data_IF_189054024247
#
_entry.id   IF_189054024247
#
_cell.length_a   1.000
_cell.length_b   1.000
_cell.length_c   1.000
_cell.angle_alpha   90.00
_cell.angle_beta   90.00
_cell.angle_gamma   90.00
#
_symmetry.space_group_name_H-M   'P 1'
#
loop_
_entity.id
_entity.type
_entity.pdbx_description
1 polymer ?
#
# COMPACT_ATOMS: atom_id res chain seq x y z
N UNK A 1 -20.07 -22.56 -16.29
CA UNK A 1 -19.33 -21.52 -15.52
C UNK A 1 -19.97 -22.09 -14.03
N UNK A 2 -19.16 -22.31 -13.28
CA UNK A 2 -19.27 -22.21 -12.00
C UNK A 2 -18.95 -20.74 -10.94
N UNK A 3 -19.93 -19.98 -10.55
CA UNK A 3 -19.76 -19.25 -9.69
C UNK A 3 -19.65 -19.24 -8.18
N UNK A 4 -18.52 -18.97 -8.04
CA UNK A 4 -18.20 -18.87 -6.19
C UNK A 4 -18.70 -17.64 -5.70
N UNK A 5 -19.45 -17.41 -5.20
CA UNK A 5 -19.91 -15.99 -4.04
C UNK A 5 -18.95 -16.53 -2.45
N UNK A 6 -18.12 -15.55 -2.42
CA UNK A 6 -17.65 -15.31 -0.78
C UNK A 6 -18.55 -15.54 0.25
N UNK A 7 -18.63 -15.83 1.41
CA UNK A 7 -19.59 -15.57 2.38
C UNK A 7 -19.39 -13.76 3.20
N UNK A 8 -20.14 -13.84 3.33
CA UNK A 8 -20.33 -12.38 3.89
C UNK A 8 -21.03 -12.38 5.10
N UNK A 9 -20.34 -12.16 6.01
CA UNK A 9 -21.19 -11.91 7.19
C UNK A 9 -22.35 -11.44 7.58
N UNK A 10 -23.67 -12.08 8.16
CA UNK A 10 -24.31 -10.87 8.42
C UNK A 10 -24.26 -9.86 9.04
N UNK A 11 -23.87 -10.13 10.35
CA UNK A 11 -23.78 -8.87 11.17
C UNK A 11 -22.46 -7.97 11.13
N UNK A 12 -21.64 -8.62 10.13
CA UNK A 12 -20.66 -7.34 9.59
C UNK A 12 -21.46 -6.85 8.35
N UNK A 13 -22.28 -6.95 7.78
CA UNK A 13 -22.60 -6.40 6.21
C UNK A 13 -23.45 -5.49 7.20
N UNK A 14 -24.23 -5.79 7.67
CA UNK A 14 -25.36 -5.09 9.07
C UNK A 14 -24.87 -3.57 9.27
N UNK A 15 -23.81 -4.10 10.27
CA UNK A 15 -22.57 -3.21 10.79
C UNK A 15 -22.50 -2.14 10.04
N UNK A 16 -21.72 -2.39 9.05
CA UNK A 16 -21.36 -1.68 7.84
C UNK A 16 -22.15 -0.61 7.09
N UNK A 17 -23.44 -1.22 7.06
CA UNK A 17 -24.10 -0.56 6.28
C UNK A 17 -25.24 0.42 7.35
N UNK A 18 -25.19 -0.10 9.15
CA UNK A 18 -25.36 1.40 9.54
C UNK A 18 -24.68 2.39 9.57
N UNK A 19 -23.63 2.60 9.24
CA UNK A 19 -22.50 3.46 9.32
C UNK A 19 -22.37 4.54 8.17
N UNK A 20 -23.82 4.10 7.21
CA UNK A 20 -23.53 4.72 5.82
C UNK A 20 -23.33 4.23 4.73
N UNK A 21 -22.95 3.05 4.79
CA UNK A 21 -22.15 2.55 3.78
C UNK A 21 -23.06 1.61 2.85
N UNK A 22 -22.99 1.92 1.43
CA UNK A 22 -24.28 1.55 0.75
C UNK A 22 -24.16 -0.02 0.81
N UNK A 23 -24.86 -0.98 0.32
CA UNK A 23 -25.16 -2.42 0.90
C UNK A 23 -24.47 -3.40 0.41
N UNK A 24 -23.97 -2.87 -1.12
CA UNK A 24 -23.27 -3.52 -1.66
C UNK A 24 -22.23 -3.73 -1.48
N UNK A 25 -21.29 -2.01 -0.81
CA UNK A 25 -20.36 -2.24 -0.71
C UNK A 25 -20.02 -2.93 0.49
N UNK A 26 -21.09 -2.39 1.47
CA UNK A 26 -21.15 -3.23 3.08
C UNK A 26 -20.75 -4.89 3.22
N UNK A 27 -21.59 -5.51 1.80
CA UNK A 27 -21.04 -6.79 1.68
C UNK A 27 -20.24 -7.05 1.22
N UNK A 28 -19.53 -6.55 0.14
CA UNK A 28 -18.19 -6.74 -0.39
C UNK A 28 -16.84 -6.49 0.71
N UNK A 29 -17.13 -5.33 1.25
CA UNK A 29 -16.06 -5.46 2.58
C UNK A 29 -16.27 -6.50 3.49
N UNK A 30 -17.47 -6.82 3.97
CA UNK A 30 -17.74 -7.90 5.23
C UNK A 30 -16.73 -9.79 4.49
N UNK A 31 -17.32 -9.60 3.14
CA UNK A 31 -16.71 -10.98 2.42
C UNK A 31 -15.16 -10.71 2.42
N UNK A 32 -14.44 -9.44 3.04
CA UNK A 32 -13.05 -9.46 2.91
C UNK A 32 -12.25 -9.20 4.05
N UNK A 33 -13.07 -9.78 5.14
CA UNK A 33 -13.04 -9.70 6.35
C UNK A 33 -12.97 -8.18 7.54
N UNK A 34 -13.43 -7.11 6.41
CA UNK A 34 -13.74 -6.12 7.14
C UNK A 34 -14.93 -5.82 8.08
N UNK A 35 -14.87 -5.86 9.20
CA UNK A 35 -16.22 -5.79 10.31
C UNK A 35 -16.90 -4.42 10.92
N UNK A 36 -15.61 -3.33 10.89
CA UNK A 36 -15.87 -2.06 11.70
C UNK A 36 -15.72 -0.97 10.11
N UNK A 37 -16.50 0.30 10.64
CA UNK A 37 -16.46 1.07 9.54
C UNK A 37 -15.36 1.97 9.77
N UNK A 38 -14.59 2.09 10.66
CA UNK A 38 -13.39 3.11 10.86
C UNK A 38 -12.10 2.03 9.73
N UNK A 39 -12.16 0.55 9.70
CA UNK A 39 -11.21 -0.11 8.35
C UNK A 39 -11.29 0.57 7.68
N UNK A 40 -12.61 1.37 6.87
CA UNK A 40 -12.55 1.50 5.51
C UNK A 40 -12.44 3.38 5.51
N UNK A 41 -11.86 3.73 6.82
CA UNK A 41 -11.12 5.31 6.51
C UNK A 41 -10.21 5.39 5.53
N UNK A 42 -10.01 5.98 4.63
CA UNK A 42 -9.07 5.96 3.94
C UNK A 42 -8.40 7.18 4.46
N UNK A 43 -8.61 8.01 5.42
CA UNK A 43 -7.98 9.47 5.71
C UNK A 43 -6.63 8.75 6.69
N UNK A 44 -5.39 9.89 6.24
CA UNK A 44 -4.23 9.52 6.43
C UNK A 44 -4.08 9.03 8.13
N UNK A 45 -4.96 9.32 8.77
CA UNK A 45 -4.67 9.29 10.04
C UNK A 45 -4.63 8.22 10.74
N UNK A 46 -5.49 7.23 9.68
CA UNK A 46 -5.03 5.43 9.88
C UNK A 46 -4.11 4.86 8.80
N UNK A 47 -3.27 5.74 8.56
CA UNK A 47 -2.13 4.87 8.02
C UNK A 47 -1.28 3.92 8.93
N UNK A 48 -1.13 2.58 8.44
CA UNK A 48 -0.18 2.10 9.59
C UNK A 48 1.17 2.61 9.97
N UNK A 49 1.48 1.88 11.06
CA UNK A 49 2.85 2.96 11.27
C UNK A 49 3.88 2.23 10.44
N UNK A 50 4.97 2.60 10.24
CA UNK A 50 5.69 1.79 9.04
C UNK A 50 6.79 1.08 10.09
N UNK A 51 6.78 1.01 11.20
CA UNK A 51 7.35 -0.10 11.63
C UNK A 51 6.19 -1.57 11.80
N UNK A 52 5.33 -1.41 11.89
CA UNK A 52 4.57 -2.99 11.22
C UNK A 52 5.06 -3.97 9.96
N UNK A 53 5.84 -2.97 8.83
CA UNK A 53 6.31 -3.09 8.04
C UNK A 53 7.11 -4.11 8.22
N UNK A 54 7.03 -5.85 7.76
CA UNK A 54 7.65 -7.09 8.05
C UNK A 54 9.31 -5.61 7.40
N UNK A 55 10.74 -6.23 8.05
CA UNK A 55 12.12 -6.38 7.56
C UNK A 55 12.03 -4.51 7.25
N UNK A 56 11.37 -3.74 7.91
CA UNK A 56 11.67 -2.12 7.27
C UNK A 56 12.65 -2.10 8.03
N UNK A 57 13.17 -2.10 9.00
CA UNK A 57 14.46 -1.35 10.27
C UNK A 57 15.57 -1.59 9.12
N UNK A 58 15.77 -3.40 8.54
CA UNK A 58 16.47 -3.69 7.82
C UNK A 58 16.86 -3.20 6.24
N UNK A 59 15.81 -2.62 5.82
CA UNK A 59 15.70 -2.17 4.44
C UNK A 59 16.43 -0.63 4.72
N UNK A 60 15.94 0.31 5.94
CA UNK A 60 16.33 1.49 6.03
C UNK A 60 17.86 1.58 6.08
N UNK A 61 18.38 0.26 7.04
CA UNK A 61 19.85 0.60 7.26
C UNK A 61 20.55 0.35 5.56
N UNK A 62 19.99 -0.70 5.62
CA UNK A 62 20.52 -1.06 3.85
C UNK A 62 20.44 0.46 2.81
N UNK A 63 19.40 0.86 3.13
CA UNK A 63 19.50 2.25 2.53
C UNK A 63 20.17 3.57 2.52
N UNK A 64 20.34 3.83 4.04
CA UNK A 64 21.24 4.45 4.58
C UNK A 64 22.76 4.31 4.11
N UNK A 65 22.98 3.15 4.24
CA UNK A 65 24.42 2.49 4.12
C UNK A 65 24.75 2.77 2.82
N UNK A 66 24.23 2.47 1.58
CA UNK A 66 24.34 3.04 0.47
C UNK A 66 24.35 3.79 -0.13
N UNK A 67 23.59 4.93 0.28
CA UNK A 67 23.06 6.63 0.67
C UNK A 67 24.82 6.85 0.92
N UNK A 68 25.10 6.90 1.97
CA UNK A 68 26.55 6.90 2.82
C UNK A 68 27.72 6.43 1.79
N UNK A 69 27.70 5.86 1.43
CA UNK A 69 28.64 5.00 0.46
C UNK A 69 28.66 4.89 -0.90
N UNK A 70 27.36 6.31 -0.93
CA UNK A 70 27.18 6.98 -2.63
C UNK A 70 26.86 5.58 -3.72
N UNK A 71 26.36 4.90 -2.88
CA UNK A 71 26.21 3.43 -4.08
C UNK A 71 24.85 3.90 -5.31
N UNK A 72 24.83 3.71 -6.25
CA UNK A 72 23.77 3.73 -7.16
C UNK A 72 22.47 3.04 -6.54
N UNK A 73 21.28 3.81 -6.27
CA UNK A 73 20.10 2.77 -6.09
C UNK A 73 18.80 3.11 -6.99
N UNK A 74 18.87 2.15 -7.24
CA UNK A 74 17.72 1.73 -8.74
C UNK A 74 16.25 1.31 -8.12
N UNK A 75 15.35 1.90 -7.82
CA UNK A 75 13.57 1.60 -7.81
C UNK A 75 13.55 0.93 -9.14
N UNK A 76 13.12 -0.44 -8.71
CA UNK A 76 12.18 -1.06 -9.73
C UNK A 76 10.83 -0.98 -9.54
N UNK A 77 9.18 -0.37 -10.83
CA UNK A 77 8.91 -0.06 -10.15
C UNK A 77 7.48 -0.55 -10.96
N UNK A 78 6.34 -0.98 -10.49
CA UNK A 78 5.15 -1.33 -11.72
C UNK A 78 4.94 -0.15 -12.49
N UNK A 79 4.29 -0.50 -14.09
CA UNK A 79 3.61 0.50 -14.47
C UNK A 79 2.20 0.82 -14.54
N UNK A 80 1.85 0.46 -13.51
CA UNK A 80 0.42 0.94 -12.93
C UNK A 80 0.41 2.08 -11.99
N UNK A 81 -0.77 2.96 -12.28
CA UNK A 81 -0.85 4.35 -11.64
C UNK A 81 -0.16 4.03 -9.74
N UNK A 82 -0.22 3.11 -9.20
CA UNK A 82 0.14 3.33 -7.37
C UNK A 82 1.68 2.83 -7.81
N UNK A 83 2.31 1.87 -8.55
CA UNK A 83 3.78 1.52 -9.56
C UNK A 83 4.29 3.03 -9.08
N UNK A 84 4.11 4.15 -10.22
CA UNK A 84 3.86 5.13 -10.36
C UNK A 84 4.43 6.47 -9.72
N UNK A 85 3.56 6.51 -8.94
CA UNK A 85 3.12 7.46 -8.02
C UNK A 85 4.59 6.51 -6.52
N UNK A 86 4.19 5.54 -6.61
CA UNK A 86 5.59 5.42 -5.14
C UNK A 86 6.73 5.48 -5.81
N UNK A 87 7.08 4.89 -6.80
CA UNK A 87 8.35 5.21 -7.61
C UNK A 87 8.94 7.10 -7.66
N UNK A 88 8.05 7.61 -7.82
CA UNK A 88 8.36 8.94 -7.90
C UNK A 88 8.49 9.33 -6.39
N UNK A 89 7.71 9.15 -5.42
CA UNK A 89 7.45 9.24 -4.01
C UNK A 89 8.93 8.88 -3.55
N UNK A 90 9.38 7.52 -4.26
CA UNK A 90 10.53 7.36 -3.63
C UNK A 90 11.92 7.75 -4.02
N UNK A 91 11.87 8.34 -5.32
CA UNK A 91 12.71 9.24 -6.32
C UNK A 91 13.07 10.13 -5.41
N UNK A 92 11.71 10.75 -5.17
CA UNK A 92 12.24 12.39 -4.88
C UNK A 92 12.79 12.15 -3.06
N UNK A 93 11.74 11.52 -1.91
CA UNK A 93 12.41 11.23 -0.61
C UNK A 93 13.93 10.53 -1.00
N UNK A 94 14.59 10.16 -1.16
CA UNK A 94 15.21 9.59 -1.00
C UNK A 94 16.85 10.55 -1.61
N UNK A 95 16.19 11.21 -2.99
CA UNK A 95 17.13 12.35 -2.99
C UNK A 95 16.73 14.19 -2.20
N UNK A 96 15.83 14.08 -1.59
CA UNK A 96 15.72 14.56 -0.44
C UNK A 96 16.58 14.60 0.87
N UNK A 97 16.92 12.97 1.27
CA UNK A 97 17.59 12.54 2.32
C UNK A 97 19.40 12.89 1.48
N UNK A 98 19.47 12.81 0.42
CA UNK A 98 21.04 13.26 0.05
C UNK A 98 21.45 12.09 -0.88
N UNK A 99 20.73 11.48 -1.41
CA UNK A 99 20.72 10.14 -2.25
C UNK A 99 21.15 10.67 -3.88
N UNK A 100 22.64 10.28 -4.40
CA UNK A 100 23.03 10.98 -5.78
C UNK A 100 23.11 10.32 -6.79
N UNK A 101 23.12 8.74 -6.82
CA UNK A 101 22.57 8.25 -7.51
C UNK A 101 21.59 7.11 -7.91
N UNK A 102 20.48 7.59 -7.96
CA UNK A 102 19.33 7.31 -8.44
C UNK A 102 18.69 6.90 -9.77
N UNK A 103 18.72 5.88 -10.00
CA UNK A 103 17.65 5.40 -11.04
C UNK A 103 16.34 4.72 -10.88
N UNK A 104 15.74 4.89 -12.32
CA UNK A 104 14.25 3.92 -11.89
C UNK A 104 13.73 3.25 -13.48
N UNK A 105 13.38 1.98 -12.97
CA UNK A 105 12.87 0.84 -14.05
C UNK A 105 11.61 0.41 -13.93
N UNK A 106 11.44 1.03 -14.70
CA UNK A 106 9.34 0.34 -14.86
C UNK A 106 9.29 -0.84 -15.87
N UNK A 107 8.76 -1.84 -15.21
CA UNK A 107 8.94 -2.71 -15.82
C UNK A 107 7.31 -2.82 -16.71
N UNK A 108 7.45 -2.78 -18.22
CA UNK A 108 6.65 -3.10 -18.74
C UNK A 108 5.98 -4.74 -19.55
N UNK A 109 4.88 -4.80 -19.38
CA UNK A 109 4.27 -6.57 -19.55
C UNK A 109 4.14 -5.70 -21.35
N UNK A 110 5.20 -6.36 -21.82
CA UNK A 110 5.20 -6.89 -23.18
C UNK A 110 4.49 -8.16 -23.78
#
# INVERSE_FOLDING_TARGET
>A
MNWLSRDAPPRAVWALAQHGLHPLMARLYAARGVYEAQDTDASLAHLLPPEGLMGVTEAAALLADAMAQQRRICIVADYDCDGATACALGMRGLAMLGARHLAFLVHDRV
#
